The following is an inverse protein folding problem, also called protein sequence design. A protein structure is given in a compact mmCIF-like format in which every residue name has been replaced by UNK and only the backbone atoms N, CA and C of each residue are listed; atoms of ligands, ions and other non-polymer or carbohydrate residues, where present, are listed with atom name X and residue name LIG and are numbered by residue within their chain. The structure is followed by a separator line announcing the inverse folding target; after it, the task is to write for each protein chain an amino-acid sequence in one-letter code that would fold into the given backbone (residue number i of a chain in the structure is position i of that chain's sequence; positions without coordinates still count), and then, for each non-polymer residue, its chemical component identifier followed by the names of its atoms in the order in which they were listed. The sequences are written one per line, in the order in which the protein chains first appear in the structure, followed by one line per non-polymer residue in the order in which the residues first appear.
data_IF_688882385086
#
_entry.id   IF_688882385086
#
_cell.length_a   1.000
_cell.length_b   1.000
_cell.length_c   1.000
_cell.angle_alpha   90.00
_cell.angle_beta   90.00
_cell.angle_gamma   90.00
#
_symmetry.space_group_name_H-M   'P 1'
#
loop_
_entity.id
_entity.type
_entity.pdbx_description
1 polymer ?
#
# COMPACT_ATOMS: atom_id res chain seq x y z
N UNK A 1 11.29 18.64 -7.38
CA UNK A 1 11.48 16.80 -7.01
C UNK A 1 10.38 16.86 -5.67
N UNK A 2 10.32 17.46 -4.94
CA UNK A 2 9.52 17.97 -4.01
C UNK A 2 7.95 17.52 -4.12
N UNK A 3 7.41 18.44 -5.16
CA UNK A 3 6.09 18.16 -6.09
C UNK A 3 6.25 16.73 -6.88
N UNK A 4 6.93 16.18 -7.56
CA UNK A 4 6.86 14.91 -7.64
C UNK A 4 6.54 13.81 -6.64
N UNK A 5 7.29 13.91 -5.47
CA UNK A 5 6.96 13.11 -4.55
C UNK A 5 5.31 13.08 -4.19
N UNK A 6 5.24 14.45 -3.42
CA UNK A 6 4.10 14.96 -3.19
C UNK A 6 2.63 14.15 -4.25
N UNK A 7 2.82 14.11 -5.29
CA UNK A 7 1.81 13.84 -6.29
C UNK A 7 2.04 12.64 -6.28
N UNK A 8 2.84 11.82 -6.23
CA UNK A 8 3.07 10.21 -6.13
C UNK A 8 2.09 9.85 -4.45
N UNK A 9 2.64 10.18 -3.59
CA UNK A 9 1.93 10.23 -2.41
C UNK A 9 0.85 10.27 -2.52
N UNK A 10 -0.04 11.38 -2.84
CA UNK A 10 -1.78 11.98 -3.35
C UNK A 10 -2.10 10.61 -4.08
N UNK A 11 -1.58 9.87 -5.12
CA UNK A 11 -1.99 8.80 -5.76
C UNK A 11 -1.97 7.69 -5.46
N UNK A 12 -0.96 7.57 -4.48
CA UNK A 12 -1.54 6.12 -3.28
C UNK A 12 -2.55 6.90 -2.70
N UNK A 13 -2.50 7.83 -1.65
CA UNK A 13 -3.53 7.92 -0.83
C UNK A 13 -5.02 7.83 -1.55
N UNK A 14 -5.79 8.32 -3.22
CA UNK A 14 -6.58 8.19 -3.45
C UNK A 14 -6.83 6.54 -3.45
N UNK A 15 -5.82 6.06 -4.63
CA UNK A 15 -5.80 4.44 -4.93
C UNK A 15 -5.96 3.76 -2.85
N UNK A 16 -5.59 4.16 -2.40
CA UNK A 16 -5.90 3.45 -0.80
C UNK A 16 -7.19 3.86 -0.07
N UNK A 17 -8.18 5.03 -0.84
CA UNK A 17 -9.43 5.51 -0.55
C UNK A 17 -10.82 4.45 -0.70
N UNK A 18 -9.52 3.73 -1.99
CA UNK A 18 -10.80 2.83 -2.64
C UNK A 18 -11.51 1.69 -1.51
N UNK A 19 -10.39 1.71 -0.92
CA UNK A 19 -10.02 0.28 0.40
C UNK A 19 -11.59 0.83 1.72
N UNK A 20 -11.04 2.62 1.93
CA UNK A 20 -12.19 2.45 2.71
C UNK A 20 -13.67 2.67 2.76
N UNK A 21 -13.92 2.81 1.32
CA UNK A 21 -15.30 2.80 0.93
C UNK A 21 -15.87 1.97 -0.08
N UNK A 22 -14.70 0.79 -0.28
CA UNK A 22 -14.75 -0.15 -0.93
C UNK A 22 -15.43 0.59 -2.68
N UNK A 23 -14.80 -0.38 -3.47
CA UNK A 23 -14.77 -0.43 -4.90
C UNK A 23 -15.12 -0.98 -5.91
N UNK A 24 -16.19 -0.91 -6.89
CA UNK A 24 -16.91 -1.97 -8.01
C UNK A 24 -16.71 -1.30 -9.08
N UNK A 25 -16.15 -2.37 -10.35
CA UNK A 25 -15.79 -1.97 -11.60
C UNK A 25 -16.91 -2.67 -12.48
N UNK A 26 -18.22 -2.18 -12.27
CA UNK A 26 -19.29 -2.72 -12.95
C UNK A 26 -19.81 -3.55 -11.66
N UNK A 27 -20.17 -5.16 -12.91
CA UNK A 27 -20.45 -5.99 -11.51
C UNK A 27 -19.50 -6.55 -10.72
N UNK A 28 -17.83 -6.34 -10.73
CA UNK A 28 -16.76 -7.06 -10.34
C UNK A 28 -15.81 -6.43 -8.75
N UNK A 29 -15.76 -6.83 -7.95
CA UNK A 29 -15.47 -6.06 -7.02
C UNK A 29 -14.06 -5.92 -7.13
N UNK A 30 -13.40 -4.77 -7.60
CA UNK A 30 -12.35 -4.24 -7.11
C UNK A 30 -11.37 -4.45 -5.48
N UNK A 31 -12.09 -4.10 -4.86
CA UNK A 31 -11.94 -4.38 -3.30
C UNK A 31 -12.93 -3.53 -1.99
N UNK A 32 -13.19 -5.31 -1.60
CA UNK A 32 -14.21 -4.86 -0.80
C UNK A 32 -14.05 -3.18 0.71
N UNK A 33 -14.64 -3.01 1.12
CA UNK A 33 -15.07 -2.39 2.00
C UNK A 33 -14.19 -2.31 3.36
N UNK A 34 -13.20 -2.01 4.00
CA UNK A 34 -12.22 -2.07 5.43
C UNK A 34 -11.82 -0.56 6.27
N UNK A 35 -12.45 -0.23 6.05
CA UNK A 35 -12.17 1.05 6.80
C UNK A 35 -12.03 0.90 8.49
N UNK A 36 -12.93 -0.37 8.74
CA UNK A 36 -12.55 -0.73 10.17
C UNK A 36 -11.32 -1.43 10.41
N UNK A 37 -10.56 -2.01 9.63
CA UNK A 37 -9.26 -2.42 9.91
C UNK A 37 -8.56 -1.96 9.34
N UNK A 38 -8.56 -1.03 8.05
CA UNK A 38 -7.64 -0.53 7.62
C UNK A 38 -7.14 1.29 8.06
N UNK A 39 -8.82 1.68 8.46
CA UNK A 39 -8.74 2.97 8.50
C UNK A 39 -8.02 3.68 9.02
N UNK A 40 -7.27 3.36 10.87
CA UNK A 40 -5.92 3.38 11.17
C UNK A 40 -5.16 3.67 10.87
N UNK A 41 -4.73 3.09 9.54
CA UNK A 41 -2.98 2.79 8.54
C UNK A 41 -3.44 4.33 7.75
N UNK A 42 -5.06 4.39 7.47
CA UNK A 42 -5.08 5.14 6.39
C UNK A 42 -5.25 7.17 7.00
N UNK A 43 -5.31 7.06 8.46
CA UNK A 43 -5.13 8.39 9.07
C UNK A 43 -3.60 8.07 9.55
N UNK A 44 -3.01 7.31 9.63
CA UNK A 44 -1.25 7.53 10.07
C UNK A 44 -0.83 8.34 8.72
N UNK A 45 -1.44 7.20 7.52
CA UNK A 45 -0.41 8.03 6.16
C UNK A 45 -0.82 9.36 5.78
N UNK A 46 -2.19 9.80 6.09
CA UNK A 46 -2.52 11.21 5.88
C UNK A 46 -1.98 12.16 6.69
N UNK A 47 -1.54 11.99 8.04
CA UNK A 47 -0.97 12.79 8.73
C UNK A 47 0.55 12.70 8.36
N UNK A 48 1.35 11.40 7.79
CA UNK A 48 2.73 11.90 7.30
C UNK A 48 2.69 12.47 6.14
N UNK A 49 1.83 12.15 5.13
CA UNK A 49 1.93 13.29 4.20
C UNK A 49 2.06 14.64 4.76
N UNK A 50 0.89 14.90 5.37
CA UNK A 50 0.46 16.17 6.04
C UNK A 50 2.42 16.98 6.82
N UNK A 51 3.00 15.61 7.56
CA UNK A 51 3.88 16.44 7.72
C UNK A 51 5.14 16.43 6.79
N UNK A 52 5.04 15.61 5.89
CA UNK A 52 5.82 15.63 4.71
C UNK A 52 6.11 17.00 4.05
N UNK A 53 4.86 17.35 4.09
CA UNK A 53 4.48 18.91 3.35
C UNK A 53 4.87 20.18 3.98
N UNK A 54 4.64 19.60 5.57
CA UNK A 54 4.34 21.28 6.17
C UNK A 54 5.91 21.44 7.19
N UNK A 55 6.49 20.15 7.64
CA UNK A 55 7.87 19.75 8.38
C UNK A 55 8.85 19.35 7.73
N UNK A 56 8.96 19.00 6.37
CA UNK A 56 9.74 18.61 5.59
C UNK A 56 11.26 17.78 5.98
N UNK A 57 11.37 18.43 7.28
CA UNK A 57 12.84 17.26 7.68
C UNK A 57 12.95 16.50 8.61
N UNK A 58 11.57 16.49 9.15
CA UNK A 58 10.78 15.05 9.80
C UNK A 58 10.09 14.47 9.10
N UNK A 59 9.54 15.34 8.63
CA UNK A 59 8.36 14.34 7.95
C UNK A 59 8.54 13.28 6.83
N UNK A 60 9.55 13.59 5.60
CA UNK A 60 10.18 13.01 5.27
C UNK A 60 10.93 11.30 5.75
N UNK A 61 11.26 10.94 7.07
CA UNK A 61 12.21 10.43 7.62
C UNK A 61 10.66 9.73 8.21
N UNK A 62 9.41 10.11 8.58
CA UNK A 62 8.27 10.01 9.27
C UNK A 62 7.87 8.85 8.30
N UNK A 63 7.77 9.44 7.15
CA UNK A 63 7.02 8.81 5.82
C UNK A 63 7.68 8.02 5.59
N UNK A 64 9.30 7.52 5.37
CA UNK A 64 9.65 6.66 4.88
C UNK A 64 9.90 5.58 5.55
N UNK A 65 9.73 5.96 7.19
CA UNK A 65 9.78 4.89 7.61
C UNK A 65 7.95 4.45 7.74
N UNK A 66 7.01 4.92 8.02
CA UNK A 66 5.84 4.23 7.48
C UNK A 66 5.58 3.39 6.37
N UNK A 67 5.85 4.13 5.16
CA UNK A 67 6.22 3.07 3.76
C UNK A 67 6.61 2.21 3.76
N UNK A 68 7.72 2.04 4.71
CA UNK A 68 8.63 0.87 4.58
C UNK A 68 7.96 -0.40 5.31
N UNK A 69 7.21 0.31 6.40
CA UNK A 69 7.01 -1.11 7.74
C UNK A 69 5.73 -1.29 6.70
N UNK A 70 5.03 -0.40 6.10
CA UNK A 70 3.49 -0.47 5.43
C UNK A 70 4.02 -1.91 4.27
N UNK A 71 4.97 -1.45 3.59
CA UNK A 71 5.27 -2.37 1.85
C UNK A 71 5.25 -3.84 2.89
N UNK A 72 6.32 -4.04 4.10
CA UNK A 72 6.89 -4.81 4.33
C UNK A 72 5.56 -5.80 4.95
N UNK A 73 4.58 -5.13 5.66
CA UNK A 73 3.05 -5.51 5.85
C UNK A 73 2.79 -6.11 4.64
N UNK A 74 2.15 -5.18 3.87
CA UNK A 74 2.02 -5.60 2.49
C UNK A 74 2.39 -7.24 1.67
N UNK A 75 3.39 -7.09 2.39
CA UNK A 75 4.23 -8.19 1.34
C UNK A 75 3.99 -9.63 2.07
N UNK A 76 4.12 -9.53 3.61
CA UNK A 76 3.74 -11.27 4.24
C UNK A 76 2.63 -10.90 4.19
N UNK A 77 1.28 -10.25 4.31
CA UNK A 77 -0.33 -10.45 4.09
C UNK A 77 -0.66 -11.23 2.53
N UNK A 78 0.29 -10.53 1.62
CA UNK A 78 -0.26 -10.87 0.13
C UNK A 78 0.50 -11.95 -0.44
N UNK A 79 1.50 -11.18 -1.20
CA UNK A 79 2.84 -11.93 -1.65
C UNK A 79 3.32 -13.16 -1.29
N UNK A 80 3.85 -12.99 -0.21
CA UNK A 80 4.27 -13.93 0.74
C UNK A 80 3.30 -15.48 0.71
N UNK A 81 2.17 -15.17 0.89
CA UNK A 81 1.40 -16.93 0.68
C UNK A 81 1.49 -16.94 -0.96
N UNK A 82 1.16 -15.95 -1.86
CA UNK A 82 1.47 -16.29 -3.37
C UNK A 82 2.55 -16.65 -3.83
N UNK A 83 3.47 -16.80 -2.87
CA UNK A 83 5.10 -17.66 -3.65
C UNK A 83 4.99 -19.13 -3.04
N UNK A 84 4.77 -18.75 -1.50
CA UNK A 84 4.96 -20.28 -0.48
C UNK A 84 3.39 -20.88 -0.21
N UNK A 85 2.61 -20.28 -0.21
CA UNK A 85 1.41 -20.97 -0.05
C UNK A 85 0.94 -21.63 0.96
N UNK A 86 1.86 -20.42 2.62
CA UNK A 86 2.00 -20.63 3.78
C UNK A 86 2.23 -19.15 3.95
N UNK A 87 1.97 -18.95 5.44
CA UNK A 87 2.00 -17.64 6.40
C UNK A 87 1.93 -17.24 7.54
N UNK A 88 1.87 -16.36 8.20
CA UNK A 88 1.94 -15.83 9.53
C UNK A 88 0.72 -15.03 9.73
N UNK A 89 -0.30 -14.79 8.61
CA UNK A 89 -1.32 -13.86 9.17
C UNK A 89 -2.53 -14.15 8.71
N UNK A 90 -2.98 -15.46 9.21
CA UNK A 90 -4.33 -16.27 8.62
C UNK A 90 -3.79 -17.43 8.08
N UNK A 91 -4.90 -18.50 8.13
CA UNK A 91 -4.96 -19.30 7.21
C UNK A 91 -5.34 -19.03 5.69
N UNK A 92 -4.49 -19.95 4.65
CA UNK A 92 -4.63 -20.08 3.52
C UNK A 92 -5.67 -20.04 2.82
N UNK A 93 -6.63 -21.18 3.71
CA UNK A 93 -7.94 -21.40 3.10
C UNK A 93 -8.75 -19.83 3.45
N UNK A 94 -8.85 -19.35 4.81
CA UNK A 94 -9.26 -18.00 4.88
C UNK A 94 -9.11 -16.98 3.87
N UNK A 95 -7.96 -17.16 3.65
CA UNK A 95 -7.48 -16.13 2.48
C UNK A 95 -7.94 -16.38 1.03
N UNK A 96 -8.51 -17.42 0.49
CA UNK A 96 -8.55 -17.48 -0.77
C UNK A 96 -10.11 -17.48 -0.65
N UNK A 97 -10.91 -17.88 0.77
CA UNK A 97 -12.39 -17.34 1.08
C UNK A 97 -12.67 -15.97 1.01
N UNK A 98 -11.81 -15.01 1.55
CA UNK A 98 -11.97 -13.66 1.67
C UNK A 98 -11.67 -12.80 0.79
N UNK A 99 -10.58 -13.13 -0.31
CA UNK A 99 -10.54 -12.60 -1.31
C UNK A 99 -11.20 -13.15 -2.84
N UNK A 100 -12.04 -14.39 -2.23
CA UNK A 100 -12.81 -15.11 -3.87
C UNK A 100 -13.16 -13.93 -4.81
N UNK A 101 -14.15 -13.12 -3.91
CA UNK A 101 -14.83 -12.36 -4.61
C UNK A 101 -14.42 -10.72 -5.36
N UNK A 102 -13.08 -10.46 -5.17
CA UNK A 102 -12.23 -9.75 -5.81
C UNK A 102 -12.07 -9.91 -6.99
N UNK A 103 -11.43 -9.11 -8.07
CA UNK A 103 -10.48 -9.23 -8.86
C UNK A 103 -9.56 -9.27 -9.05
N UNK A 104 -9.08 -10.83 -9.85
CA UNK A 104 -7.80 -11.75 -10.00
C UNK A 104 -7.01 -11.59 -11.13
N UNK A 105 -5.60 -11.01 -11.13
CA UNK A 105 -4.99 -11.12 -12.41
C UNK A 105 -5.14 -13.01 -13.37
N UNK A 106 -5.07 -13.56 -11.74
CA UNK A 106 -5.25 -15.02 -12.32
C UNK A 106 -5.46 -15.85 -11.19
N UNK A 107 -6.37 -16.70 -11.59
CA UNK A 107 -7.28 -17.68 -10.46
C UNK A 107 -6.60 -18.93 -10.88
N UNK A 108 -5.76 -19.74 -9.57
CA UNK A 108 -5.26 -20.65 -9.31
C UNK A 108 -6.03 -21.66 -7.98
N UNK A 109 -7.05 -22.62 -8.47
CA UNK A 109 -7.30 -23.91 -7.81
C UNK A 109 -6.29 -24.34 -6.46
N UNK A 110 -7.04 -23.79 -5.32
CA UNK A 110 -6.62 -24.21 -3.77
C UNK A 110 -5.02 -23.03 -3.99
N UNK A 111 -4.91 -22.16 -4.56
CA UNK A 111 -4.03 -21.04 -4.04
C UNK A 111 -4.32 -19.55 -3.67
N UNK A 112 -3.52 -18.99 -2.99
CA UNK A 112 -3.72 -17.88 -3.01
C UNK A 112 -3.03 -16.99 -3.94
N UNK A 113 -3.90 -15.98 -4.77
CA UNK A 113 -2.87 -15.58 -5.68
C UNK A 113 -3.20 -13.63 -5.35
N UNK A 114 -2.52 -12.96 -5.31
CA UNK A 114 -2.85 -11.29 -4.69
C UNK A 114 -3.61 -11.10 -5.81
N UNK A 115 -4.97 -10.33 -5.23
CA UNK A 115 -5.71 -9.30 -6.28
C UNK A 115 -5.32 -7.96 -6.97
N UNK A 116 -6.13 -7.66 -7.89
CA UNK A 116 -5.62 -6.63 -8.70
C UNK A 116 -5.55 -5.58 -8.21
N UNK A 117 -6.39 -5.55 -6.84
CA UNK A 117 -5.91 -4.26 -6.29
C UNK A 117 -4.54 -4.05 -4.85
N UNK A 118 -4.57 -4.84 -4.60
CA UNK A 118 -3.39 -5.71 -3.86
C UNK A 118 -2.34 -5.30 -4.46
N UNK A 119 -2.32 -6.49 -5.83
CA UNK A 119 -1.13 -5.94 -6.40
C UNK A 119 -0.78 -4.40 -6.51
N UNK A 120 -1.63 -3.55 -7.34
CA UNK A 120 -1.51 -1.74 -7.92
C UNK A 120 -0.98 -1.46 -6.32
N UNK A 121 -1.41 -1.65 -4.92
CA UNK A 121 -1.05 -1.09 -3.71
C UNK A 121 -0.22 -1.24 -3.21
N UNK A 122 0.63 -2.42 -4.24
CA UNK A 122 1.78 -2.36 -3.37
C UNK A 122 3.20 -1.99 -4.26
N UNK A 123 2.78 -1.96 -5.81
CA UNK A 123 3.39 -1.54 -6.57
C UNK A 123 3.72 -0.05 -6.25
N UNK A 124 2.35 0.82 -5.98
CA UNK A 124 2.23 2.43 -5.35
C UNK A 124 2.76 2.31 -4.31
N UNK A 125 3.03 1.47 -3.42
CA UNK A 125 3.76 1.53 -2.05
C UNK A 125 5.13 1.78 -2.13
N UNK A 126 5.39 1.39 -3.40
CA UNK A 126 7.25 0.67 -3.32
C UNK A 126 7.53 2.27 -4.40
N UNK A 127 6.86 2.38 -5.78
CA UNK A 127 7.59 3.50 -6.33
C UNK A 127 7.06 4.70 -4.98
N UNK A 128 6.34 5.07 -4.41
CA UNK A 128 6.34 6.27 -3.60
C UNK A 128 7.33 6.13 -2.47
N UNK A 129 7.95 5.19 -2.10
CA UNK A 129 9.02 4.72 -0.92
C UNK A 129 10.06 5.25 -2.11
N UNK A 130 10.30 4.66 -2.84
CA UNK A 130 11.70 5.22 -3.72
C UNK A 130 11.98 6.49 -4.27
N UNK A 131 10.96 7.19 -4.66
CA UNK A 131 10.85 8.84 -4.86
C UNK A 131 10.79 9.48 -3.75
N UNK A 132 10.55 9.09 -2.57
CA UNK A 132 10.66 9.24 -1.14
C UNK A 132 12.45 9.51 -0.35
N UNK A 133 12.94 8.50 -1.03
CA UNK A 133 13.96 7.81 -0.14
C UNK A 133 15.04 8.79 -1.52
N UNK A 134 14.74 8.52 -2.62
CA UNK A 134 15.87 9.29 -3.92
C UNK A 134 15.89 10.99 -3.35
N UNK A 135 14.63 11.43 -3.06
CA UNK A 135 14.45 12.92 -2.69
C UNK A 135 14.88 13.67 -1.53
N UNK A 136 15.25 12.63 -0.70
CA UNK A 136 15.44 12.77 0.58
C UNK A 136 17.25 12.95 0.62
N UNK A 137 17.93 12.06 -0.24
CA UNK A 137 18.87 11.74 -0.30
C UNK A 137 19.91 12.77 -1.52
N UNK A 138 18.93 13.55 -2.31
CA UNK A 138 19.59 14.89 -2.98
C UNK A 138 19.64 16.22 -2.36
N UNK A 139 18.71 15.91 -1.47
CA UNK A 139 18.45 17.15 -0.31
C UNK A 139 19.98 17.24 0.39
N UNK A 140 20.10 16.09 0.96
CA UNK A 140 21.39 16.05 1.74
C UNK A 140 22.42 16.14 1.52
N UNK A 141 22.76 15.79 -0.12
CA UNK A 141 24.42 16.17 -1.07
C UNK A 141 23.87 17.81 -1.26
N UNK A 142 22.79 18.47 -1.24
CA UNK A 142 22.95 19.73 -1.00
C UNK A 142 23.28 20.62 -0.33
N UNK A 143 23.16 20.16 0.87
CA UNK A 143 23.24 21.03 2.54
C UNK A 143 24.62 20.70 3.03
N UNK A 144 25.41 19.66 2.08
CA UNK A 144 26.86 19.49 2.39
C UNK A 144 27.53 20.11 1.60
#
# INVERSE_FOLDING_TARGET
MKKYCIIVQLILLVWFFLDMTGFYLRDKCLVTRSYRDDGIFFLIYSVAIILFVTKEKIGKWIIIGWLSVWFGTQFICHEWYTIFSDGFMGTLKGKIEYFSGTMHWIQIEGKYVTDVYHTILHILILCTLISTIIYSLKIKKKQS
#
